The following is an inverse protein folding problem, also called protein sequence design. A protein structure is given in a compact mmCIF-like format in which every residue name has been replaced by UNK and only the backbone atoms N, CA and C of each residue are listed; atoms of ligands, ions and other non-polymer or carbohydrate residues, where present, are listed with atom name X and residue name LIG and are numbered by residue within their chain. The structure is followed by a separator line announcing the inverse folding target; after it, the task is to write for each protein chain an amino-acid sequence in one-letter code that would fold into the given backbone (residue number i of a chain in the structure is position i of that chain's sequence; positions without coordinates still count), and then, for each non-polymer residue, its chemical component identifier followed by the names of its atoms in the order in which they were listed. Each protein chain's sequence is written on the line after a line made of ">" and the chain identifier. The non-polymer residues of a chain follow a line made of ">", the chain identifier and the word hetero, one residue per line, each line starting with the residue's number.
data_IF_516542456335
#
_entry.id   IF_516542456335
#
_cell.length_a   1.000
_cell.length_b   1.000
_cell.length_c   1.000
_cell.angle_alpha   90.00
_cell.angle_beta   90.00
_cell.angle_gamma   90.00
#
_symmetry.space_group_name_H-M   'P 1'
#
loop_
_entity.id
_entity.type
_entity.pdbx_description
1 polymer ?
#
# COMPACT_ATOMS: atom_id res chain seq x y z
N UNK A 1 0.69 -29.07 30.92
CA UNK A 1 0.59 -27.76 29.68
C UNK A 1 -0.76 -28.42 29.18
N UNK A 2 -2.11 -27.83 29.22
CA UNK A 2 -3.07 -28.20 28.32
C UNK A 2 -2.72 -27.55 27.11
N UNK A 3 -3.18 -28.57 25.99
CA UNK A 3 -3.13 -28.15 24.74
C UNK A 3 -3.93 -27.27 24.43
N UNK A 4 -3.45 -26.30 23.50
CA UNK A 4 -4.45 -24.81 22.51
C UNK A 4 -5.54 -25.60 22.50
N UNK A 5 -6.38 -24.90 22.75
CA UNK A 5 -8.00 -24.82 21.99
C UNK A 5 -7.82 -25.28 20.70
N UNK A 6 -8.99 -26.08 20.12
CA UNK A 6 -8.72 -26.33 18.53
C UNK A 6 -9.32 -24.82 17.72
N UNK A 7 -9.99 -24.20 18.91
CA UNK A 7 -10.87 -22.62 17.78
C UNK A 7 -9.19 -21.98 18.04
N UNK A 8 -8.55 -22.24 18.59
CA UNK A 8 -6.96 -20.92 18.30
C UNK A 8 -6.24 -21.17 17.05
N UNK A 9 -6.45 -22.59 16.28
CA UNK A 9 -5.71 -22.85 14.91
C UNK A 9 -6.67 -22.35 14.46
N UNK A 10 -7.81 -22.46 13.91
CA UNK A 10 -8.95 -21.52 13.01
C UNK A 10 -8.22 -19.84 13.02
N UNK A 11 -8.51 -19.35 13.63
CA UNK A 11 -7.71 -18.00 14.06
C UNK A 11 -6.01 -17.95 13.42
N UNK A 12 -5.41 -18.75 13.30
CA UNK A 12 -4.37 -18.47 12.72
C UNK A 12 -3.91 -17.79 11.38
N UNK A 13 -5.36 -18.30 10.61
CA UNK A 13 -5.35 -18.44 9.16
C UNK A 13 -5.44 -16.47 9.17
N UNK A 14 -6.26 -15.89 10.30
CA UNK A 14 -6.54 -14.80 10.01
C UNK A 14 -5.35 -13.45 10.52
N UNK A 15 -4.68 -14.11 10.94
CA UNK A 15 -3.46 -13.16 11.45
C UNK A 15 -2.33 -12.89 10.93
N UNK A 16 -2.40 -11.64 10.58
CA UNK A 16 -1.30 -10.96 10.07
C UNK A 16 0.17 -11.93 9.87
N UNK A 17 0.92 -11.57 8.56
CA UNK A 17 2.38 -12.46 9.06
C UNK A 17 3.23 -12.29 9.97
N UNK A 18 3.60 -11.29 10.38
CA UNK A 18 4.37 -10.64 11.42
C UNK A 18 3.96 -11.32 12.40
N UNK A 19 2.08 -11.64 13.04
CA UNK A 19 1.84 -12.45 14.11
C UNK A 19 1.99 -13.50 14.16
N UNK A 20 1.73 -14.29 13.04
CA UNK A 20 2.00 -15.88 12.56
C UNK A 20 3.35 -16.23 13.25
N UNK A 21 4.21 -15.34 12.69
CA UNK A 21 6.06 -15.46 13.04
C UNK A 21 6.54 -15.21 14.37
N UNK A 22 5.74 -14.21 15.25
CA UNK A 22 5.90 -14.29 16.67
C UNK A 22 5.02 -15.23 17.69
N UNK A 23 3.73 -16.04 16.73
CA UNK A 23 3.02 -17.28 17.14
C UNK A 23 3.86 -18.53 16.68
N UNK A 24 4.31 -18.02 16.02
CA UNK A 24 5.14 -19.66 15.96
C UNK A 24 6.83 -19.84 16.92
N UNK A 25 6.70 -18.83 17.63
CA UNK A 25 8.19 -18.31 18.61
C UNK A 25 7.40 -19.04 19.68
N UNK A 26 6.48 -18.84 20.07
CA UNK A 26 5.66 -19.31 21.07
C UNK A 26 5.78 -20.72 21.94
N UNK A 27 5.38 -21.21 21.14
CA UNK A 27 5.54 -22.68 21.16
C UNK A 27 6.01 -23.70 20.30
N UNK A 28 6.28 -24.49 20.70
CA UNK A 28 6.46 -25.86 19.32
C UNK A 28 5.14 -26.38 18.73
N UNK A 29 4.18 -26.62 19.51
CA UNK A 29 2.47 -27.19 19.00
C UNK A 29 2.32 -25.84 18.35
N UNK A 30 2.40 -24.51 18.01
CA UNK A 30 2.59 -23.54 17.39
C UNK A 30 3.41 -23.44 16.22
N UNK A 31 4.49 -23.00 16.53
CA UNK A 31 5.34 -23.23 15.60
C UNK A 31 5.14 -24.77 14.17
N UNK A 32 4.68 -25.92 14.56
CA UNK A 32 4.17 -26.80 13.75
C UNK A 32 2.57 -27.05 13.56
N UNK A 33 2.16 -26.28 13.62
CA UNK A 33 0.72 -25.83 13.43
C UNK A 33 0.56 -24.99 12.07
N UNK A 34 1.21 -23.99 12.11
CA UNK A 34 1.49 -22.40 11.42
C UNK A 34 2.36 -23.29 10.33
N UNK A 35 3.34 -24.02 10.63
CA UNK A 35 4.15 -24.61 9.00
C UNK A 35 3.75 -25.82 8.87
N UNK A 36 3.09 -26.41 9.35
CA UNK A 36 1.95 -27.47 8.34
C UNK A 36 0.99 -27.53 7.87
N UNK A 37 0.36 -26.42 8.02
CA UNK A 37 -1.08 -26.06 7.67
C UNK A 37 -0.86 -25.21 6.57
N UNK A 38 -0.97 -25.90 5.35
CA UNK A 38 -0.86 -24.64 3.88
C UNK A 38 -2.25 -23.13 3.98
N UNK A 39 -3.32 -23.64 5.04
CA UNK A 39 -4.05 -22.75 4.78
C UNK A 39 -3.87 -21.26 4.97
N UNK A 40 -3.13 -21.65 6.32
CA UNK A 40 -2.26 -20.11 6.66
C UNK A 40 -1.56 -19.20 6.22
N UNK A 41 -0.96 -20.29 4.78
CA UNK A 41 -0.19 -19.71 3.65
C UNK A 41 -0.74 -19.30 2.33
N UNK A 42 -2.17 -19.40 2.05
CA UNK A 42 -2.74 -19.25 0.81
C UNK A 42 -2.51 -17.58 0.60
N UNK A 43 -2.39 -17.20 1.42
CA UNK A 43 -2.09 -15.30 1.28
C UNK A 43 -1.24 -14.92 2.35
N UNK A 44 0.02 -14.63 1.16
CA UNK A 44 1.45 -13.99 1.80
C UNK A 44 0.95 -12.70 1.77
N UNK A 45 1.33 -11.89 2.54
CA UNK A 45 1.34 -10.05 2.61
C UNK A 45 2.55 -10.08 3.70
N UNK A 46 2.91 -9.34 2.99
CA UNK A 46 4.69 -8.72 3.82
C UNK A 46 4.16 -7.27 3.37
N UNK A 47 4.04 -6.31 4.32
CA UNK A 47 4.36 -5.00 4.77
C UNK A 47 5.26 -4.85 5.88
N UNK A 48 5.28 -3.42 6.29
CA UNK A 48 5.97 -2.94 7.35
C UNK A 48 5.48 -3.58 8.91
N UNK A 49 6.25 -3.89 9.28
CA UNK A 49 8.62 -3.54 9.52
C UNK A 49 8.68 -4.84 8.48
N UNK A 50 8.55 -6.20 8.12
CA UNK A 50 8.76 -7.16 8.02
C UNK A 50 9.65 -6.84 6.55
N UNK A 51 8.94 -6.02 5.83
CA UNK A 51 9.60 -5.91 4.26
C UNK A 51 10.92 -5.26 4.26
N UNK A 52 11.12 -4.25 5.22
CA UNK A 52 12.51 -4.18 5.64
C UNK A 52 13.48 -4.70 5.19
N UNK A 53 13.54 -6.38 6.28
CA UNK A 53 14.62 -6.81 6.30
C UNK A 53 14.26 -8.44 5.42
N UNK A 54 13.01 -8.45 4.64
CA UNK A 54 12.42 -9.18 3.67
C UNK A 54 13.92 -9.73 2.37
N UNK A 55 14.03 -10.72 2.49
CA UNK A 55 15.14 -11.65 1.61
C UNK A 55 14.23 -12.43 0.25
N UNK A 56 15.70 -12.84 -0.43
CA UNK A 56 14.91 -13.70 -1.63
C UNK A 56 14.77 -15.21 -0.84
N UNK A 57 15.66 -15.44 -0.07
CA UNK A 57 15.62 -16.52 0.64
C UNK A 57 14.41 -16.65 1.75
N UNK A 58 14.38 -15.93 2.32
CA UNK A 58 13.27 -15.68 3.64
C UNK A 58 11.97 -15.95 2.62
N UNK A 59 11.53 -15.17 1.44
CA UNK A 59 10.81 -15.28 0.68
C UNK A 59 9.90 -16.15 -0.01
N UNK A 60 11.27 -16.76 -0.69
CA UNK A 60 11.05 -18.03 -1.04
C UNK A 60 10.49 -19.45 -0.04
N UNK A 61 11.02 -19.20 1.69
CA UNK A 61 10.66 -20.03 2.65
C UNK A 61 9.21 -20.27 2.52
N UNK A 62 8.53 -18.79 2.87
CA UNK A 62 7.69 -18.96 3.32
C UNK A 62 6.43 -19.24 1.98
N UNK A 63 6.74 -19.17 0.38
CA UNK A 63 5.80 -19.00 -0.68
C UNK A 63 6.68 -20.91 -0.33
N UNK A 64 7.04 -21.19 -0.18
CA UNK A 64 7.26 -23.13 0.00
C UNK A 64 6.30 -23.39 0.47
N UNK A 65 5.13 -22.97 1.97
CA UNK A 65 4.80 -23.62 2.78
C UNK A 65 3.40 -23.89 2.25
N UNK A 66 3.40 -22.62 1.19
CA UNK A 66 2.21 -22.75 0.47
C UNK A 66 1.81 -24.49 -0.65
N UNK A 67 2.83 -25.14 -0.76
CA UNK A 67 2.98 -26.41 -1.32
C UNK A 67 2.29 -25.68 -2.75
N UNK A 68 2.71 -24.86 -3.57
CA UNK A 68 2.25 -24.67 -4.99
C UNK A 68 0.43 -23.96 -4.93
N UNK A 69 0.40 -23.65 -3.78
CA UNK A 69 -1.58 -23.42 -3.87
C UNK A 69 -1.62 -21.82 -3.10
N UNK A 70 -0.68 -21.28 -3.41
CA UNK A 70 -0.68 -19.55 -2.89
C UNK A 70 -1.62 -18.70 -3.92
N UNK A 71 -2.12 -17.95 -3.62
CA UNK A 71 -3.56 -17.41 -4.04
C UNK A 71 -3.39 -15.63 -3.99
N UNK A 72 -2.83 -14.93 -3.15
CA UNK A 72 -2.38 -13.92 -2.97
C UNK A 72 -0.85 -13.68 -2.62
N UNK A 73 -0.18 -13.27 -3.21
CA UNK A 73 1.77 -12.49 -3.47
C UNK A 73 1.24 -11.04 -2.98
N UNK A 74 1.25 -10.25 -1.75
CA UNK A 74 1.69 -9.15 -1.66
C UNK A 74 2.95 -8.67 -0.86
N UNK A 75 3.72 -7.53 -1.76
CA UNK A 75 5.10 -7.42 -1.13
C UNK A 75 4.82 -6.12 -0.95
N UNK A 76 4.54 -4.91 0.10
CA UNK A 76 4.42 -4.18 0.16
C UNK A 76 5.53 -3.05 0.19
N UNK A 77 6.33 -2.27 -0.66
CA UNK A 77 7.42 -1.22 -0.45
C UNK A 77 8.98 -3.05 -0.13
N UNK A 78 9.03 -3.98 -0.91
CA UNK A 78 10.05 -4.93 -0.41
C UNK A 78 11.12 -4.79 -1.44
N UNK A 79 12.00 -3.42 -1.33
CA UNK A 79 13.31 -3.00 -2.11
C UNK A 79 14.11 -4.28 -2.44
N UNK A 80 14.47 -5.13 -1.56
CA UNK A 80 15.32 -6.55 -1.45
C UNK A 80 14.95 -7.83 -2.28
N UNK A 81 13.84 -7.35 -3.02
CA UNK A 81 13.69 -8.51 -4.07
C UNK A 81 13.62 -8.76 -5.39
N UNK A 82 14.20 -9.71 -5.61
CA UNK A 82 14.77 -9.46 -7.10
C UNK A 82 14.12 -10.26 -8.13
N UNK A 83 13.82 -9.89 -9.17
CA UNK A 83 13.02 -10.66 -10.43
C UNK A 83 13.44 -11.87 -10.34
N UNK A 84 14.68 -12.90 -10.16
CA UNK A 84 14.96 -14.26 -9.88
C UNK A 84 14.00 -14.94 -9.11
N UNK A 85 13.78 -13.93 -7.78
CA UNK A 85 13.07 -14.72 -6.45
C UNK A 85 12.04 -15.00 -7.01
N UNK A 86 11.66 -13.52 -7.37
CA UNK A 86 9.82 -13.83 -7.74
C UNK A 86 9.31 -14.41 -8.95
N UNK A 87 10.29 -15.16 -10.07
CA UNK A 87 10.02 -15.74 -11.17
C UNK A 87 10.10 -17.05 -10.55
N UNK A 88 10.91 -17.52 -9.52
CA UNK A 88 10.66 -18.67 -8.91
C UNK A 88 9.13 -18.69 -7.83
N UNK A 89 9.26 -17.65 -7.27
CA UNK A 89 7.97 -18.46 -6.62
C UNK A 89 6.75 -18.35 -7.40
N UNK A 90 6.81 -17.63 -8.87
CA UNK A 90 5.64 -17.29 -10.02
C UNK A 90 5.44 -19.11 -10.36
N UNK A 91 6.73 -19.55 -10.53
CA UNK A 91 6.26 -20.83 -11.41
C UNK A 91 5.91 -21.77 -10.19
N UNK A 92 6.20 -21.83 -9.01
CA UNK A 92 5.86 -22.50 -7.79
C UNK A 92 4.19 -22.50 -7.43
N UNK A 93 3.85 -21.53 -7.85
CA UNK A 93 2.71 -21.21 -7.49
C UNK A 93 2.05 -20.42 -8.54
N UNK A 94 1.57 -21.42 -9.13
CA UNK A 94 0.40 -21.00 -10.74
C UNK A 94 -0.64 -20.96 -10.59
N UNK A 95 -1.58 -21.25 -9.08
CA UNK A 95 -2.86 -21.05 -8.85
C UNK A 95 -2.93 -19.24 -7.91
N UNK A 96 -2.09 -18.36 -8.56
CA UNK A 96 -1.81 -16.81 -8.12
C UNK A 96 -2.54 -16.13 -8.93
N UNK A 97 -3.30 -15.24 -8.10
CA UNK A 97 -4.63 -14.40 -8.44
C UNK A 97 -4.99 -13.29 -8.42
N UNK A 98 -3.54 -13.08 -7.70
CA UNK A 98 -3.47 -11.67 -7.05
C UNK A 98 -2.08 -11.88 -6.69
N UNK A 99 -1.30 -10.75 -7.33
CA UNK A 99 -0.11 -10.06 -7.45
C UNK A 99 0.19 -8.52 -7.17
N UNK A 100 0.55 -7.99 -5.86
CA UNK A 100 1.01 -6.83 -5.30
C UNK A 100 2.38 -6.89 -4.92
N UNK A 101 2.79 -5.78 -5.60
CA UNK A 101 4.33 -5.72 -5.43
C UNK A 101 4.36 -3.88 -5.63
N UNK A 102 3.59 -2.98 -5.03
CA UNK A 102 3.95 -1.80 -5.11
C UNK A 102 5.10 -1.56 -4.38
N UNK A 103 5.93 -0.53 -5.21
CA UNK A 103 7.32 -0.05 -4.41
C UNK A 103 8.24 -0.90 -4.30
N UNK A 104 8.50 -2.09 -4.87
CA UNK A 104 9.51 -2.96 -5.34
C UNK A 104 10.42 -2.24 -6.18
N UNK A 105 10.77 -1.46 -5.82
CA UNK A 105 11.82 -1.23 -6.74
C UNK A 105 13.48 -1.74 -7.21
N UNK A 106 13.42 -3.09 -6.45
CA UNK A 106 14.32 -4.27 -7.04
C UNK A 106 13.43 -5.08 -8.40
N UNK A 107 12.28 -4.51 -8.50
CA UNK A 107 11.64 -5.39 -9.58
C UNK A 107 11.63 -4.37 -10.82
N UNK A 108 11.42 -4.95 -12.26
CA UNK A 108 11.05 -4.34 -13.52
C UNK A 108 9.68 -4.56 -13.47
N UNK A 109 9.16 -4.10 -15.00
CA UNK A 109 8.41 -4.22 -15.58
C UNK A 109 8.31 -5.75 -16.33
N UNK A 110 9.35 -5.91 -17.13
CA UNK A 110 9.66 -7.45 -17.54
C UNK A 110 8.97 -8.45 -16.54
N UNK A 111 9.94 -8.75 -15.77
CA UNK A 111 9.16 -9.64 -14.61
C UNK A 111 7.58 -9.79 -14.13
N UNK A 112 7.09 -8.71 -14.24
CA UNK A 112 5.38 -8.43 -13.98
C UNK A 112 4.84 -8.86 -15.14
N UNK A 113 5.18 -8.56 -16.37
CA UNK A 113 5.09 -8.80 -17.70
C UNK A 113 4.75 -10.70 -17.98
N UNK A 114 6.12 -11.23 -17.53
CA UNK A 114 6.39 -12.60 -17.21
C UNK A 114 5.28 -13.25 -16.57
N UNK A 115 5.57 -12.57 -14.92
CA UNK A 115 4.04 -12.69 -14.29
C UNK A 115 2.69 -13.14 -15.10
N UNK A 116 2.42 -12.05 -15.79
CA UNK A 116 1.12 -12.15 -16.15
C UNK A 116 0.62 -13.12 -17.16
N UNK A 117 1.70 -13.69 -18.05
CA UNK A 117 2.14 -14.35 -19.07
C UNK A 117 1.85 -15.60 -18.65
N UNK A 118 2.33 -16.00 -17.26
CA UNK A 118 2.98 -17.30 -16.74
C UNK A 118 1.74 -17.98 -15.93
N UNK A 119 1.19 -16.61 -15.15
CA UNK A 119 -0.42 -16.98 -14.25
C UNK A 119 -1.90 -16.52 -15.02
N UNK A 120 -2.45 -17.80 -15.77
CA UNK A 120 -3.11 -17.94 -16.65
C UNK A 120 -4.37 -17.76 -15.73
N UNK A 121 -4.63 -17.65 -14.25
CA UNK A 121 -5.86 -17.28 -13.39
C UNK A 121 -5.67 -15.70 -12.56
N UNK A 122 -4.97 -15.15 -13.23
CA UNK A 122 -4.24 -13.71 -12.75
C UNK A 122 -5.23 -13.10 -12.50
N UNK A 123 -5.84 -12.31 -12.00
CA UNK A 123 -7.31 -11.33 -11.68
C UNK A 123 -6.52 -9.84 -11.69
N UNK A 124 -6.02 -9.97 -10.65
CA UNK A 124 -5.17 -8.69 -9.78
C UNK A 124 -3.74 -8.19 -9.75
N UNK A 125 -2.90 -7.19 -10.48
CA UNK A 125 -1.49 -6.59 -10.29
C UNK A 125 -1.62 -5.20 -9.75
N UNK A 126 -0.89 -5.28 -8.81
CA UNK A 126 -1.01 -3.53 -8.38
C UNK A 126 0.78 -3.40 -8.01
N UNK A 127 1.24 -2.28 -8.95
CA UNK A 127 2.51 -2.11 -9.24
C UNK A 127 2.95 -0.85 -9.33
N UNK A 128 2.03 0.04 -8.74
CA UNK A 128 2.84 1.53 -8.51
C UNK A 128 3.59 1.74 -7.71
N UNK A 129 4.90 2.50 -8.12
CA UNK A 129 6.13 2.54 -7.42
C UNK A 129 7.15 1.55 -8.46
N UNK A 130 6.83 0.47 -9.22
CA UNK A 130 8.12 -0.13 -9.87
C UNK A 130 8.59 1.39 -10.87
N UNK A 131 9.99 1.13 -11.07
CA UNK A 131 10.49 2.18 -12.05
C UNK A 131 10.20 2.01 -13.28
N UNK A 132 10.40 2.69 -14.09
CA UNK A 132 10.28 2.29 -15.54
C UNK A 132 9.19 1.94 -16.17
N UNK A 133 8.52 2.14 -15.48
CA UNK A 133 6.64 1.48 -15.83
C UNK A 133 6.48 2.54 -17.26
N UNK A 134 6.16 1.94 -18.05
CA UNK A 134 5.22 2.72 -19.68
C UNK A 134 3.96 2.50 -20.18
N UNK A 135 3.28 2.98 -20.95
CA UNK A 135 2.47 2.58 -21.35
C UNK A 135 2.19 1.43 -22.18
N UNK A 136 3.51 0.96 -23.05
CA UNK A 136 3.45 -0.18 -23.64
C UNK A 136 3.19 -1.46 -22.45
N UNK A 137 4.02 -1.46 -21.58
CA UNK A 137 3.56 -2.39 -20.76
C UNK A 137 2.16 -2.70 -19.88
N UNK A 138 1.54 -1.31 -19.56
CA UNK A 138 0.35 -1.42 -19.35
C UNK A 138 -0.60 -1.97 -20.36
N UNK A 139 -0.09 -1.37 -21.41
CA UNK A 139 -0.85 -2.41 -22.61
C UNK A 139 -1.20 -3.49 -23.03
N UNK A 140 0.14 -4.13 -22.69
CA UNK A 140 0.17 -5.93 -22.64
C UNK A 140 -0.13 -6.50 -21.54
N UNK A 141 0.04 -5.69 -20.32
CA UNK A 141 -0.78 -6.32 -18.79
C UNK A 141 -2.32 -6.55 -19.46
N UNK A 142 -3.28 -5.00 -19.96
CA UNK A 142 -4.57 -5.45 -19.88
C UNK A 142 -5.01 -6.89 -20.85
N UNK A 143 -4.24 -7.03 -21.74
CA UNK A 143 -4.37 -8.61 -22.84
C UNK A 143 -4.36 -9.87 -21.35
N UNK A 144 -3.39 -9.88 -20.57
CA UNK A 144 -3.93 -10.48 -19.76
C UNK A 144 -4.90 -10.75 -18.80
N UNK A 145 -4.91 -9.49 -18.40
CA UNK A 145 -6.06 -9.44 -17.01
C UNK A 145 -7.26 -8.93 -17.06
N UNK A 146 -8.27 -9.49 -16.32
CA UNK A 146 -9.74 -9.56 -17.03
C UNK A 146 -10.00 -7.57 -16.68
N UNK A 147 -10.49 -7.42 -18.02
CA UNK A 147 -11.31 -5.83 -18.42
C UNK A 147 -11.84 -5.67 -17.07
N UNK A 148 -11.93 -4.11 -16.18
CA UNK A 148 -12.83 -3.72 -15.88
C UNK A 148 -13.80 -3.12 -16.44
N UNK A 149 -15.18 -2.97 -16.67
CA UNK A 149 -16.22 -2.35 -17.48
C UNK A 149 -16.56 -1.60 -16.52
N UNK A 150 -16.13 -0.60 -15.33
CA UNK A 150 -16.93 0.28 -14.33
C UNK A 150 -15.19 0.95 -14.01
N UNK A 151 -15.05 1.70 -13.92
CA UNK A 151 -13.90 2.77 -13.60
C UNK A 151 -14.42 3.20 -12.37
N UNK A 152 -13.74 3.02 -11.04
CA UNK A 152 -13.90 3.36 -10.28
C UNK A 152 -13.28 4.62 -9.35
N UNK A 153 -13.78 5.76 -9.12
CA UNK A 153 -12.85 6.89 -9.14
C UNK A 153 -11.67 6.72 -7.73
N UNK A 154 -10.54 7.15 -8.33
CA UNK A 154 -9.72 6.97 -7.16
C UNK A 154 -9.39 8.03 -6.37
N UNK A 155 -9.64 8.50 -5.12
CA UNK A 155 -9.33 9.16 -4.55
C UNK A 155 -7.82 9.10 -3.35
N UNK A 156 -6.86 10.52 -3.93
CA UNK A 156 -5.72 10.66 -3.02
C UNK A 156 -5.42 9.91 -1.78
N UNK A 157 -6.77 10.55 -0.85
CA UNK A 157 -6.21 10.03 0.44
C UNK A 157 -6.94 9.00 1.29
N UNK A 158 -7.65 8.02 0.57
CA UNK A 158 -7.45 6.93 0.39
C UNK A 158 -5.77 5.95 0.04
N UNK A 159 -4.91 6.50 -0.54
CA UNK A 159 -3.68 5.80 -1.10
C UNK A 159 -2.71 5.95 -0.75
N UNK A 160 -2.80 6.95 0.37
CA UNK A 160 -1.44 7.39 1.23
C UNK A 160 -0.55 6.52 2.34
N UNK A 161 -1.73 5.64 2.33
CA UNK A 161 -0.96 4.33 3.39
C UNK A 161 -1.41 3.19 2.39
N UNK A 162 -0.40 2.58 1.88
CA UNK A 162 -0.18 1.68 1.65
C UNK A 162 -0.14 0.21 2.29
N UNK A 163 -1.19 -0.18 2.81
CA UNK A 163 -1.60 -1.51 3.59
C UNK A 163 -2.07 -2.49 2.85
N UNK A 164 -1.79 -3.53 2.81
CA UNK A 164 -2.76 -5.08 2.01
C UNK A 164 -3.94 -4.47 2.29
N UNK A 165 -5.00 -3.94 3.32
CA UNK A 165 -6.40 -3.76 3.60
C UNK A 165 -7.07 -2.86 2.30
N UNK A 166 -6.02 -1.39 2.11
CA UNK A 166 -6.20 -0.45 0.97
C UNK A 166 -6.13 -1.37 -0.35
N UNK A 167 -5.02 -2.19 -0.60
CA UNK A 167 -4.88 -2.48 -2.18
C UNK A 167 -6.22 -3.77 -2.41
N UNK A 168 -6.47 -3.85 -1.35
CA UNK A 168 -7.92 -5.29 -1.37
C UNK A 168 -9.03 -4.49 -2.03
N UNK A 169 -9.53 -3.32 -1.33
CA UNK A 169 -10.44 -2.22 -1.57
C UNK A 169 -10.38 -1.99 -3.21
N UNK A 170 -9.34 -2.16 -3.56
CA UNK A 170 -9.27 -1.15 -4.86
C UNK A 170 -9.68 -2.84 -5.80
N UNK A 171 -10.34 -2.78 -6.22
CA UNK A 171 -11.20 -3.93 -7.28
C UNK A 171 -10.55 -3.23 -8.58
N UNK A 172 -10.00 -2.86 -8.99
CA UNK A 172 -9.15 -2.39 -10.40
C UNK A 172 -8.34 -3.77 -10.29
N UNK A 173 -8.17 -4.22 -11.98
CA UNK A 173 -7.19 -4.95 -12.12
C UNK A 173 -5.40 -4.64 -12.10
N UNK A 174 -5.67 -3.26 -12.13
CA UNK A 174 -4.46 -2.59 -12.54
C UNK A 174 -4.55 -1.23 -11.88
N UNK A 175 -3.96 -1.04 -10.95
CA UNK A 175 -3.93 0.41 -10.00
C UNK A 175 -3.10 1.23 -10.63
N UNK A 176 -2.23 1.54 -11.83
CA UNK A 176 -1.82 2.50 -11.96
C UNK A 176 -2.38 2.59 -13.79
N UNK A 177 -2.47 4.18 -13.94
CA UNK A 177 -2.66 4.68 -15.19
C UNK A 177 -1.75 5.53 -16.09
N UNK A 178 -2.13 5.71 -17.24
CA UNK A 178 -1.21 7.11 -17.79
C UNK A 178 -1.69 8.00 -17.44
N UNK A 179 -0.71 8.95 -16.79
CA UNK A 179 -1.76 9.99 -16.34
C UNK A 179 -1.43 11.06 -17.76
N UNK A 180 -2.90 11.76 -16.98
CA UNK A 180 -3.25 12.54 -18.55
C UNK A 180 -2.82 13.73 -18.51
N UNK A 181 -1.43 14.24 -17.23
CA UNK A 181 -1.19 15.62 -17.44
C UNK A 181 0.60 15.20 -17.43
N UNK A 182 1.54 14.23 -17.39
CA UNK A 182 2.86 14.02 -17.49
C UNK A 182 3.08 12.61 -18.45
N UNK A 183 1.55 12.05 -18.58
CA UNK A 183 1.54 11.22 -19.46
C UNK A 183 2.66 9.85 -19.04
N UNK A 184 3.40 9.64 -17.42
CA UNK A 184 3.68 8.77 -17.17
C UNK A 184 2.90 7.88 -16.47
N UNK A 185 2.88 6.29 -16.52
CA UNK A 185 2.39 5.41 -15.91
C UNK A 185 2.12 5.44 -14.06
N UNK A 186 1.63 5.70 -13.81
CA UNK A 186 1.26 5.79 -11.78
C UNK A 186 -0.09 5.47 -11.24
N UNK A 187 0.25 5.73 -10.30
CA UNK A 187 -1.59 5.98 -9.64
C UNK A 187 -1.71 7.44 -9.98
N UNK A 188 -3.19 7.13 -10.38
CA UNK A 188 -4.11 8.52 -11.08
C UNK A 188 -5.40 8.92 -10.74
N UNK A 189 -5.26 9.72 -9.75
CA UNK A 189 -6.65 9.93 -8.91
C UNK A 189 -7.38 11.21 -9.42
N UNK A 190 -8.28 10.83 -9.08
CA UNK A 190 -9.74 12.06 -9.31
C UNK A 190 -9.81 12.83 -7.99
N UNK A 191 -10.38 13.96 -8.22
CA UNK A 191 -10.65 14.93 -7.34
C UNK A 191 -12.15 14.94 -6.55
N UNK A 192 -12.31 14.80 -5.25
CA UNK A 192 -13.22 14.54 -4.49
C UNK A 192 -14.25 16.05 -4.52
N UNK A 193 -13.52 17.04 -4.85
CA UNK A 193 -14.50 18.46 -4.83
C UNK A 193 -15.35 18.60 -6.10
N UNK A 194 -16.43 18.93 -5.37
CA UNK A 194 -17.31 19.08 -5.91
C UNK A 194 -17.75 19.93 -8.15
N UNK A 195 -16.97 20.67 -7.42
CA UNK A 195 -16.82 21.51 -8.52
C UNK A 195 -15.80 20.84 -9.51
N UNK A 196 -14.70 19.85 -9.19
CA UNK A 196 -14.03 19.63 -10.42
C UNK A 196 -14.57 18.50 -10.48
N UNK A 197 -16.00 17.35 -10.09
CA UNK A 197 -16.51 16.60 -10.26
C UNK A 197 -17.58 16.65 -11.41
N UNK A 198 -17.98 17.73 -11.33
CA UNK A 198 -19.71 18.38 -12.12
C UNK A 198 -19.26 18.95 -13.35
N UNK A 199 -18.26 20.00 -13.73
CA UNK A 199 -17.97 20.21 -14.92
C UNK A 199 -16.94 18.81 -15.89
N UNK A 200 -17.44 18.81 -17.08
CA UNK A 200 -16.44 17.97 -18.01
C UNK A 200 -15.57 18.20 -18.07
N UNK A 201 -14.76 19.45 -18.44
CA UNK A 201 -13.62 20.43 -18.46
C UNK A 201 -12.92 20.48 -17.27
N UNK A 202 -13.21 20.70 -16.23
CA UNK A 202 -12.69 20.46 -14.42
C UNK A 202 -12.34 18.71 -14.26
N UNK A 203 -13.21 18.14 -14.74
CA UNK A 203 -12.97 16.62 -14.31
C UNK A 203 -12.05 16.67 -14.79
N UNK A 204 -11.82 16.50 -16.23
CA UNK A 204 -10.63 16.11 -16.74
C UNK A 204 -9.38 16.94 -16.34
N UNK A 205 -9.33 18.40 -16.44
CA UNK A 205 -8.36 19.00 -16.08
C UNK A 205 -7.78 18.91 -14.65
N UNK A 206 -8.89 18.41 -13.72
CA UNK A 206 -7.79 18.12 -12.28
C UNK A 206 -8.14 16.79 -11.57
N UNK A 207 -7.59 16.17 -13.18
CA UNK A 207 -7.43 14.39 -13.02
C UNK A 207 -6.14 14.13 -13.04
N UNK A 208 -5.15 12.99 -12.45
CA UNK A 208 -3.76 13.50 -12.44
C UNK A 208 -3.08 12.23 -11.15
N UNK A 209 -1.75 12.59 -11.28
CA UNK A 209 -0.69 11.80 -10.49
C UNK A 209 -0.66 12.61 -9.56
N UNK A 210 0.20 12.38 -8.44
CA UNK A 210 0.11 13.24 -7.16
C UNK A 210 1.60 14.03 -7.47
N UNK A 211 2.33 13.98 -8.54
CA UNK A 211 3.02 15.12 -8.54
C UNK A 211 2.49 16.01 -9.71
N UNK A 212 1.80 15.43 -10.52
CA UNK A 212 1.08 16.63 -11.21
C UNK A 212 -0.04 17.59 -11.10
N UNK A 213 -0.43 17.02 -9.72
CA UNK A 213 -1.44 18.22 -8.96
C UNK A 213 -1.27 17.53 -7.45
N UNK A 214 -0.64 18.57 -6.61
CA UNK A 214 -0.61 18.66 -5.16
C UNK A 214 -2.31 18.60 -4.43
N UNK A 215 -2.30 17.98 -3.66
CA UNK A 215 -4.10 17.09 -2.88
C UNK A 215 -3.36 17.59 -1.56
N UNK A 216 -4.53 17.62 -1.10
CA UNK A 216 -4.76 17.78 0.65
C UNK A 216 -4.31 16.27 0.90
N UNK A 217 -3.70 15.69 1.86
CA UNK A 217 -3.73 14.87 2.74
C UNK A 217 -4.82 13.81 3.06
N UNK A 218 -5.20 15.32 4.22
CA UNK A 218 -6.65 14.74 4.80
C UNK A 218 -7.79 14.30 3.81
N UNK A 219 -8.42 14.87 2.93
CA UNK A 219 -9.27 15.16 2.30
C UNK A 219 -8.90 14.79 0.22
N UNK A 220 -7.93 14.53 0.25
CA UNK A 220 -7.61 14.36 -1.25
C UNK A 220 -8.04 15.18 -2.28
N UNK A 221 -8.60 16.18 -1.87
CA UNK A 221 -9.11 17.65 -2.74
C UNK A 221 -8.00 18.14 -3.06
N UNK A 222 -7.94 18.64 -4.86
CA UNK A 222 -6.85 19.63 -5.22
C UNK A 222 -6.52 21.06 -4.03
N UNK A 223 -5.44 20.95 -4.40
CA UNK A 223 -4.82 22.26 -3.94
C UNK A 223 -4.44 23.10 -5.16
N UNK A 224 -4.58 24.43 -5.63
CA UNK A 224 -4.56 25.28 -6.17
C UNK A 224 -4.08 26.37 -6.14
N UNK A 225 -2.87 26.98 -6.53
CA UNK A 225 -1.92 28.13 -6.52
C UNK A 225 -3.38 29.38 -6.85
N UNK A 226 -4.03 28.94 -7.55
CA UNK A 226 -5.14 29.63 -8.40
C UNK A 226 -6.56 30.13 -7.24
N UNK A 227 -6.60 29.22 -5.94
CA UNK A 227 -7.91 29.42 -5.07
C UNK A 227 -7.72 29.89 -3.91
N UNK A 228 -6.60 30.85 -3.68
CA UNK A 228 -6.53 32.00 -2.32
C UNK A 228 -6.86 30.53 -1.06
N UNK A 229 -6.51 29.53 -1.21
CA UNK A 229 -6.78 28.25 -0.60
C UNK A 229 -5.41 28.49 0.42
N UNK A 230 -5.58 29.51 2.12
CA UNK A 230 -4.84 29.34 2.95
C UNK A 230 -3.91 27.13 3.19
N UNK A 231 -3.02 27.62 3.14
CA UNK A 231 -2.29 25.77 3.48
C UNK A 231 -1.88 26.13 4.63
N UNK A 232 -2.18 24.53 5.16
CA UNK A 232 -2.24 24.44 6.98
C UNK A 232 -0.59 24.50 6.87
N UNK A 233 0.28 25.01 7.79
CA UNK A 233 1.56 24.51 8.27
C UNK A 233 1.70 23.29 8.75
N UNK A 234 2.23 22.31 8.00
CA UNK A 234 2.40 21.00 8.63
C UNK A 234 3.55 20.93 9.47
N UNK A 235 3.67 19.84 10.24
CA UNK A 235 5.04 19.69 11.07
C UNK A 235 6.17 18.86 10.02
N UNK A 236 5.13 17.82 9.00
CA UNK A 236 5.57 16.44 8.18
C UNK A 236 5.91 17.06 6.67
N UNK A 237 5.48 18.88 6.81
CA UNK A 237 5.84 19.50 5.33
C UNK A 237 4.95 18.78 4.30
N UNK A 238 3.64 18.26 4.54
CA UNK A 238 2.83 18.03 3.40
C UNK A 238 1.80 18.85 3.53
N UNK A 239 0.89 18.88 2.82
CA UNK A 239 0.06 19.44 2.14
C UNK A 239 -1.27 19.12 2.92
N UNK A 240 -2.37 20.21 3.57
CA UNK A 240 -3.56 20.15 4.30
C UNK A 240 -3.97 21.82 3.18
N UNK A 241 -5.19 21.21 2.86
CA UNK A 241 -6.15 22.62 3.14
C UNK A 241 -6.63 22.65 4.68
N UNK A 242 -6.53 24.22 4.77
CA UNK A 242 -7.36 24.41 6.00
C UNK A 242 -8.00 23.83 6.65
N UNK A 243 -9.35 23.24 6.26
CA UNK A 243 -10.40 22.97 6.78
C UNK A 243 -9.96 21.83 7.47
N UNK A 244 -9.57 21.61 6.52
CA UNK A 244 -8.64 19.63 7.67
C UNK A 244 -7.05 19.92 8.35
N UNK A 245 -6.47 20.99 8.05
CA UNK A 245 -5.63 21.28 9.38
C UNK A 245 -5.76 21.58 10.51
N UNK A 246 -7.66 22.21 10.31
CA UNK A 246 -7.74 23.15 11.90
C UNK A 246 -8.65 22.01 12.51
N UNK A 247 -8.44 20.67 12.12
CA UNK A 247 -9.57 19.83 12.83
C UNK A 247 -8.70 19.12 13.40
N UNK A 248 -7.30 18.93 13.06
CA UNK A 248 -6.01 18.33 13.79
C UNK A 248 -5.77 18.75 15.07
N UNK A 249 -5.15 18.00 15.75
CA UNK A 249 -4.11 18.30 17.25
C UNK A 249 -2.67 19.24 16.29
N UNK A 250 -2.78 20.14 16.72
CA UNK A 250 -1.64 21.28 17.14
C UNK A 250 -0.74 21.15 18.22
N UNK A 251 0.84 20.98 17.94
CA UNK A 251 1.47 21.09 18.88
C UNK A 251 1.40 22.14 19.79
N UNK A 252 1.57 22.56 20.80
CA UNK A 252 1.46 23.46 21.56
C UNK A 252 2.21 24.71 21.08
N UNK A 253 3.50 24.20 21.16
CA UNK A 253 4.79 25.11 20.39
C UNK A 253 5.25 25.80 19.62
N UNK A 254 4.45 25.14 18.42
CA UNK A 254 4.69 25.93 17.17
C UNK A 254 3.43 26.47 16.37
N UNK A 255 2.11 25.42 16.94
CA UNK A 255 0.83 25.48 16.18
C UNK A 255 0.82 24.68 15.23
N UNK A 256 1.78 23.60 14.87
CA UNK A 256 1.35 23.17 13.75
C UNK A 256 1.02 21.95 13.72
N UNK A 257 0.19 21.24 13.16
CA UNK A 257 -0.52 19.74 12.84
C UNK A 257 0.58 18.42 12.44
N UNK A 258 0.34 17.46 12.80
CA UNK A 258 0.52 16.15 11.74
C UNK A 258 -0.25 16.30 10.78
N UNK A 259 0.06 15.39 9.34
CA UNK A 259 -1.19 15.22 8.48
C UNK A 259 -1.83 13.76 8.99
N UNK A 260 -2.81 13.43 8.63
CA UNK A 260 -3.63 12.34 9.18
C UNK A 260 -2.72 11.28 8.90
N UNK A 261 -1.79 10.88 7.93
CA UNK A 261 -1.23 9.88 7.52
C UNK A 261 -0.11 10.02 8.87
N UNK A 262 0.41 11.17 9.44
CA UNK A 262 1.79 10.66 10.12
C UNK A 262 1.39 10.82 11.48
N UNK A 263 -0.05 11.52 12.14
CA UNK A 263 -0.56 11.20 13.02
C UNK A 263 -0.70 10.26 13.55
N UNK A 264 -1.93 8.82 12.79
CA UNK A 264 -1.76 8.16 12.91
C UNK A 264 -0.58 6.65 13.26
N UNK A 265 0.79 6.77 12.50
CA UNK A 265 2.12 6.08 12.84
C UNK A 265 2.71 7.19 14.34
N UNK A 266 1.93 8.45 14.69
CA UNK A 266 2.77 8.79 16.11
C UNK A 266 2.01 8.75 17.47
N UNK A 267 0.58 8.16 16.90
CA UNK A 267 -0.24 7.57 18.05
C UNK A 267 0.55 6.98 18.69
N UNK A 268 1.05 5.65 18.60
CA UNK A 268 1.99 4.82 19.13
C UNK A 268 2.67 5.76 20.16
N UNK A 269 3.40 7.03 20.24
CA UNK A 269 4.28 7.88 20.78
C UNK A 269 3.76 8.56 21.83
N UNK A 270 2.03 8.94 21.78
CA UNK A 270 2.42 10.42 22.58
C UNK A 270 0.88 9.93 23.48
N UNK A 271 1.63 10.09 24.37
CA UNK A 271 0.11 9.73 25.88
C UNK A 271 -1.02 11.14 24.90
N UNK A 272 -2.26 11.14 24.74
CA UNK A 272 -3.28 11.91 24.88
C UNK A 272 -3.22 13.15 25.99
N UNK A 273 -2.75 13.53 26.58
CA UNK A 273 -2.90 14.82 27.08
C UNK A 273 -2.99 15.77 26.21
N UNK A 274 -3.64 16.54 27.39
CA UNK A 274 -4.17 18.26 26.42
C UNK A 274 -2.60 18.70 25.76
N UNK A 275 -1.70 18.65 26.22
CA UNK A 275 -0.67 19.10 25.80
C UNK A 275 0.39 18.71 24.41
N UNK A 276 -0.06 17.87 23.46
CA UNK A 276 0.52 17.49 22.76
C UNK A 276 1.82 18.59 21.96
N UNK A 277 3.25 18.11 21.87
CA UNK A 277 4.47 18.71 21.71
C UNK A 277 5.11 18.20 20.61
N UNK A 278 5.29 18.69 19.28
CA UNK A 278 5.53 17.57 18.60
C UNK A 278 7.29 17.30 18.49
N UNK A 279 8.03 16.08 18.28
CA UNK A 279 9.18 16.03 18.21
C UNK A 279 10.12 17.25 17.87
N UNK A 280 9.93 17.62 16.89
CA UNK A 280 10.89 19.02 16.22
C UNK A 280 10.76 20.35 17.68
N UNK A 281 9.79 20.09 18.59
CA UNK A 281 9.86 21.13 19.53
C UNK A 281 10.37 20.46 20.53
N UNK A 282 10.19 19.19 20.81
CA UNK A 282 10.77 18.52 21.84
C UNK A 282 12.25 18.47 21.94
N UNK A 283 12.76 18.14 21.25
CA UNK A 283 14.12 17.90 20.71
C UNK A 283 15.20 19.33 20.90
N UNK A 284 14.53 20.23 20.89
CA UNK A 284 14.62 21.84 21.01
C UNK A 284 14.81 22.36 22.16
N UNK A 285 13.85 21.27 23.09
CA UNK A 285 13.81 21.67 25.03
C UNK A 285 14.92 21.20 25.26
N UNK A 286 15.66 20.11 24.98
CA UNK A 286 16.53 18.93 25.46
C UNK A 286 18.31 19.46 24.85
N UNK A 287 18.20 20.85 24.61
CA UNK A 287 19.47 21.63 24.26
C UNK A 287 19.96 22.90 24.58
#
# INVERSE_FOLDING_TARGET
>A
MEAPHEALFLVLAYLPLHQLLTMSQVSKTLHDAINSDVLVWLHLVVENPLNLRLTDDTLMRFASKAHGRLHTLALLNCFNITDDCLIRVINANLLLTKLYVPACTGLTPEIILAAAKTLTKLKQVKIDGIYNLKQEHLLELTHYLPQTTSREPKFYHKFQIRTFQRLEEDRSSIDVEECPKCKEVKLVFDCPRETCTTMKRSVVACRGCSNCITRCEGCGKCISDEDDEELGETICNDFLCLDCWLRLPKCSHCNKSYCPTHLDQQLFHFSISRDFVCLSCEMKQSR
#
